data_IF_501941607105
#
_entry.id   IF_501941607105
#
_cell.length_a   1.000
_cell.length_b   1.000
_cell.length_c   1.000
_cell.angle_alpha   90.00
_cell.angle_beta   90.00
_cell.angle_gamma   90.00
#
_symmetry.space_group_name_H-M   'P 1'
#
loop_
_entity.id
_entity.type
_entity.pdbx_description
1 polymer ?
#
# COMPACT_ATOMS: atom_id res chain seq x y z
N UNK A 1 8.74 13.55 -33.32
CA UNK A 1 9.32 12.56 -32.59
C UNK A 1 9.60 12.98 -31.38
N UNK A 2 10.39 14.31 -31.77
CA UNK A 2 11.40 14.66 -30.57
C UNK A 2 10.12 15.07 -29.30
N UNK A 3 9.20 15.93 -29.37
CA UNK A 3 8.26 16.07 -28.71
C UNK A 3 7.58 15.45 -27.67
N UNK A 4 7.21 14.10 -27.75
CA UNK A 4 7.01 12.70 -27.27
C UNK A 4 7.65 12.23 -26.51
N UNK A 5 9.36 12.35 -26.90
CA UNK A 5 9.91 11.57 -25.84
C UNK A 5 10.52 12.75 -24.98
N UNK A 6 10.40 14.34 -25.07
CA UNK A 6 10.63 14.74 -23.82
C UNK A 6 9.90 14.72 -23.21
N UNK A 7 8.45 14.24 -23.28
CA UNK A 7 6.87 13.64 -22.66
C UNK A 7 7.35 12.83 -21.56
N UNK A 8 7.86 11.66 -21.90
CA UNK A 8 8.33 10.65 -21.29
C UNK A 8 8.86 10.91 -19.93
N UNK A 9 9.92 11.24 -20.36
CA UNK A 9 11.27 11.72 -20.14
C UNK A 9 10.83 12.72 -18.48
N UNK A 10 9.91 13.39 -18.38
CA UNK A 10 9.63 14.01 -17.30
C UNK A 10 8.87 14.17 -16.14
N UNK A 11 8.32 12.70 -16.16
CA UNK A 11 8.31 11.45 -14.85
C UNK A 11 9.23 10.80 -14.19
N UNK A 12 9.08 11.43 -12.82
CA UNK A 12 9.96 11.09 -11.92
C UNK A 12 9.97 9.85 -11.20
N UNK A 13 8.31 9.79 -10.83
CA UNK A 13 8.07 9.20 -9.64
C UNK A 13 6.77 8.10 -10.50
N UNK A 14 6.92 7.03 -9.76
CA UNK A 14 5.66 5.92 -10.24
C UNK A 14 5.04 5.37 -9.04
N UNK A 15 3.61 5.42 -9.39
CA UNK A 15 2.99 4.30 -8.12
C UNK A 15 2.31 2.97 -7.96
N UNK A 16 2.45 2.05 -8.58
CA UNK A 16 2.23 1.05 -8.66
C UNK A 16 1.25 0.57 -7.55
N UNK A 17 -0.18 -0.04 -8.43
CA UNK A 17 -1.14 -0.41 -7.20
C UNK A 17 -1.98 -2.00 -7.81
N UNK A 18 -2.04 -2.71 -6.68
CA UNK A 18 -2.77 -3.96 -7.65
C UNK A 18 -4.15 -3.83 -7.74
N UNK A 19 -4.61 -3.00 -7.31
CA UNK A 19 -6.39 -2.63 -7.81
C UNK A 19 -6.99 -1.60 -8.51
N UNK A 20 -7.78 -1.26 -8.98
CA UNK A 20 -8.05 0.16 -9.62
C UNK A 20 -8.77 0.88 -8.70
N UNK A 21 -8.86 0.08 -7.13
CA UNK A 21 -9.04 1.04 -6.43
C UNK A 21 -8.35 1.54 -5.62
N UNK A 22 -7.30 0.91 -5.33
CA UNK A 22 -6.03 1.74 -4.88
C UNK A 22 -5.71 2.85 -6.01
N UNK A 23 -5.62 2.26 -7.18
CA UNK A 23 -4.85 3.21 -8.22
C UNK A 23 -6.17 4.24 -8.22
N UNK A 24 -7.24 4.36 -8.24
CA UNK A 24 -8.61 5.42 -7.93
C UNK A 24 -8.30 6.44 -7.01
N UNK A 25 -7.64 5.75 -6.26
CA UNK A 25 -7.52 6.60 -4.65
C UNK A 25 -6.34 7.76 -4.74
N UNK A 26 -5.31 7.51 -5.36
CA UNK A 26 -3.82 7.82 -5.47
C UNK A 26 -4.20 9.39 -6.97
N UNK A 27 -5.31 8.26 -7.92
CA UNK A 27 -5.65 9.62 -8.87
C UNK A 27 -6.70 10.93 -8.16
N UNK A 28 -6.90 10.46 -7.28
CA UNK A 28 -8.10 11.34 -6.77
C UNK A 28 -7.13 12.53 -5.97
N UNK A 29 -5.86 11.84 -5.30
CA UNK A 29 -5.31 13.09 -4.76
C UNK A 29 -4.50 13.54 -6.15
N UNK A 30 -4.24 13.24 -7.11
CA UNK A 30 -3.55 14.33 -8.10
C UNK A 30 -3.78 15.96 -8.10
N UNK A 31 -3.11 16.73 -8.09
CA UNK A 31 -3.01 18.33 -7.78
C UNK A 31 -3.78 18.57 -9.48
N UNK A 32 -3.25 17.67 -10.71
CA UNK A 32 -3.60 17.90 -11.80
C UNK A 32 -3.03 17.03 -12.52
N UNK A 33 -4.20 16.32 -13.36
CA UNK A 33 -4.46 15.33 -14.25
C UNK A 33 -3.46 15.40 -15.89
N UNK A 34 -3.14 15.08 -16.20
CA UNK A 34 -2.16 15.28 -17.24
C UNK A 34 -2.58 14.38 -18.79
N UNK A 35 -2.81 14.45 -19.59
CA UNK A 35 -3.55 14.25 -21.04
C UNK A 35 -2.49 12.68 -21.03
N UNK A 36 -3.24 11.63 -21.42
CA UNK A 36 -2.60 10.34 -21.88
C UNK A 36 -1.87 10.22 -23.05
N UNK A 37 -0.53 9.39 -22.37
CA UNK A 37 0.28 9.88 -23.82
C UNK A 37 0.28 8.16 -24.52
N UNK A 38 0.61 7.84 -25.69
CA UNK A 38 0.78 6.56 -26.59
C UNK A 38 1.11 5.64 -26.39
N UNK A 39 0.26 4.55 -26.09
CA UNK A 39 1.26 3.12 -25.34
C UNK A 39 2.36 3.24 -26.12
N UNK A 40 3.45 2.55 -25.64
CA UNK A 40 4.66 2.44 -25.99
C UNK A 40 4.63 1.01 -26.73
N UNK A 41 5.30 0.83 -28.02
CA UNK A 41 5.01 -1.06 -28.60
C UNK A 41 5.76 -1.92 -27.51
N UNK A 42 5.07 -3.11 -27.48
CA UNK A 42 5.36 -4.27 -26.62
C UNK A 42 5.22 -3.69 -25.07
N UNK A 43 4.73 -2.71 -24.44
CA UNK A 43 4.06 -2.25 -23.28
C UNK A 43 2.63 -2.29 -23.14
N UNK A 44 1.91 -3.04 -22.70
CA UNK A 44 0.25 -3.62 -21.83
C UNK A 44 0.23 -2.58 -21.15
N UNK A 45 0.90 -2.07 -20.04
CA UNK A 45 0.49 -1.33 -19.34
C UNK A 45 -0.47 0.58 -20.05
N UNK A 46 -1.63 0.42 -18.97
CA UNK A 46 -2.18 1.79 -18.89
C UNK A 46 -1.64 2.58 -18.11
N UNK A 47 -1.22 3.52 -18.34
CA UNK A 47 -0.95 4.54 -17.57
C UNK A 47 -1.90 5.62 -16.94
N UNK A 48 -1.95 6.29 -16.19
CA UNK A 48 -2.26 7.82 -15.78
C UNK A 48 -1.33 8.59 -15.37
N UNK A 49 -1.50 9.74 -15.69
CA UNK A 49 -0.36 10.71 -15.54
C UNK A 49 -0.68 11.98 -15.20
N UNK A 50 0.15 12.48 -14.26
CA UNK A 50 -0.35 13.74 -13.60
C UNK A 50 0.45 14.13 -13.01
N UNK A 51 0.37 15.43 -11.80
CA UNK A 51 1.43 16.05 -10.68
C UNK A 51 0.88 15.75 -9.22
N UNK A 52 1.39 15.17 -8.49
CA UNK A 52 1.61 15.40 -7.14
C UNK A 52 2.35 16.35 -6.57
N UNK A 53 2.06 17.08 -5.51
CA UNK A 53 3.06 18.25 -5.01
C UNK A 53 4.20 19.00 -5.40
N UNK A 54 4.05 18.79 -6.77
CA UNK A 54 4.65 19.29 -7.78
C UNK A 54 5.57 18.34 -8.51
N UNK A 55 5.46 17.09 -8.05
CA UNK A 55 6.52 15.98 -9.06
C UNK A 55 5.57 14.91 -10.01
N UNK A 56 6.22 14.68 -11.33
CA UNK A 56 5.43 14.55 -12.07
C UNK A 56 5.30 13.20 -11.93
N UNK A 57 4.20 12.58 -12.06
CA UNK A 57 3.81 10.92 -11.03
C UNK A 57 3.08 9.78 -12.12
N UNK A 58 3.64 9.03 -12.34
CA UNK A 58 3.00 8.00 -13.40
C UNK A 58 2.40 6.94 -12.43
N UNK A 59 0.76 6.87 -12.79
CA UNK A 59 -0.02 5.35 -11.88
C UNK A 59 0.17 4.82 -12.86
N UNK A 60 0.28 2.95 -12.10
CA UNK A 60 -0.27 2.22 -12.93
C UNK A 60 -0.56 0.64 -12.18
N UNK A 61 -1.53 0.32 -12.39
CA UNK A 61 -2.62 -1.04 -12.06
C UNK A 61 -1.82 -2.21 -12.31
N UNK A 62 -2.17 -3.20 -11.84
CA UNK A 62 -1.92 -4.71 -12.12
C UNK A 62 -3.03 -5.00 -13.22
N UNK A 63 -2.64 -5.74 -14.41
CA UNK A 63 -3.88 -6.16 -15.18
C UNK A 63 -4.82 -7.06 -14.28
N UNK A 64 -5.96 -7.11 -13.79
CA UNK A 64 -6.67 -8.27 -13.65
C UNK A 64 -6.33 -9.11 -12.30
N UNK A 65 -5.64 -10.05 -12.87
CA UNK A 65 -4.60 -11.08 -11.55
C UNK A 65 -3.29 -10.35 -10.68
N UNK A 66 -3.76 -10.26 -9.46
CA UNK A 66 -2.93 -9.72 -8.33
C UNK A 66 -1.77 -10.74 -8.47
N UNK A 67 -0.52 -10.34 -8.00
CA UNK A 67 0.57 -11.05 -7.17
C UNK A 67 1.61 -10.54 -7.88
N UNK A 68 3.15 -11.07 -7.47
CA UNK A 68 4.49 -10.66 -7.51
C UNK A 68 4.83 -10.91 -9.07
N UNK A 69 4.07 -12.09 -10.04
CA UNK A 69 4.40 -11.52 -11.54
C UNK A 69 4.08 -10.59 -12.15
N UNK A 70 2.96 -10.45 -11.85
CA UNK A 70 1.76 -9.15 -12.37
C UNK A 70 2.75 -7.94 -12.32
N UNK A 71 3.10 -7.61 -10.99
CA UNK A 71 3.87 -6.63 -10.47
C UNK A 71 5.28 -5.94 -10.95
N UNK A 72 5.90 -6.99 -11.17
CA UNK A 72 6.87 -7.72 -11.84
C UNK A 72 7.36 -6.84 -13.64
N UNK A 73 6.05 -7.51 -14.18
CA UNK A 73 5.83 -7.00 -15.42
C UNK A 73 5.67 -5.59 -15.79
N UNK A 74 4.74 -5.04 -14.92
CA UNK A 74 3.90 -3.54 -14.57
C UNK A 74 5.89 -2.65 -14.54
N UNK A 75 6.34 -2.94 -13.53
CA UNK A 75 7.21 -1.98 -13.55
C UNK A 75 8.52 -2.09 -14.23
N UNK A 76 8.48 -3.20 -15.11
CA UNK A 76 9.53 -3.81 -15.84
C UNK A 76 9.32 -2.77 -17.39
N UNK A 77 8.02 -2.77 -17.45
CA UNK A 77 6.99 -2.27 -18.41
C UNK A 77 7.57 -0.37 -18.32
N UNK A 78 7.10 -0.38 -17.20
CA UNK A 78 6.69 0.83 -16.82
C UNK A 78 8.40 1.30 -16.74
N UNK A 79 9.60 0.91 -16.38
CA UNK A 79 10.60 1.64 -16.61
C UNK A 79 11.24 1.21 -17.94
N UNK A 80 10.71 0.53 -18.93
CA UNK A 80 11.63 1.09 -20.16
C UNK A 80 10.31 1.66 -20.82
N UNK A 81 9.53 2.36 -20.23
CA UNK A 81 8.71 3.67 -20.88
C UNK A 81 8.66 4.50 -20.65
N UNK A 82 9.34 5.00 -19.42
CA UNK A 82 9.40 6.17 -18.74
C UNK A 82 10.99 6.14 -17.85
N UNK A 83 12.13 6.62 -18.79
CA UNK A 83 13.30 5.74 -18.34
C UNK A 83 14.06 7.06 -17.04
N UNK A 84 12.97 8.37 -16.72
CA UNK A 84 13.51 9.36 -16.08
C UNK A 84 13.32 8.98 -14.19
N UNK A 85 12.53 7.97 -14.59
CA UNK A 85 11.79 7.19 -13.24
C UNK A 85 12.66 6.65 -12.16
N UNK A 86 12.96 7.43 -11.19
CA UNK A 86 14.25 7.16 -10.07
C UNK A 86 13.47 6.02 -8.79
N UNK A 87 12.22 7.63 -8.70
CA UNK A 87 11.35 6.71 -7.50
C UNK A 87 10.10 5.64 -7.80
N UNK A 88 9.86 4.46 -7.44
CA UNK A 88 8.84 3.49 -7.73
C UNK A 88 8.38 3.25 -6.18
N UNK A 89 7.14 3.68 -6.18
CA UNK A 89 6.31 2.94 -4.71
C UNK A 89 4.87 1.87 -5.14
N UNK A 90 4.89 0.89 -4.63
CA UNK A 90 4.18 0.05 -4.48
C UNK A 90 2.92 0.26 -3.49
N UNK A 91 1.53 0.97 -3.54
CA UNK A 91 1.19 1.25 -2.52
C UNK A 91 -0.51 0.25 -2.89
N UNK A 92 -1.15 -0.21 -1.91
CA UNK A 92 -2.29 -0.81 -1.83
C UNK A 92 -2.97 -0.87 -0.30
N UNK A 93 -3.91 -1.69 0.03
CA UNK A 93 -4.71 -2.08 0.47
C UNK A 93 -3.79 -3.29 1.34
N UNK A 94 -3.65 -3.39 2.77
CA UNK A 94 -2.94 -4.40 3.51
C UNK A 94 -4.37 -5.40 4.44
N UNK A 95 -3.79 -6.13 5.01
CA UNK A 95 -4.47 -6.63 6.02
C UNK A 95 -3.23 -6.33 7.26
N UNK A 96 -3.77 -6.17 8.33
CA UNK A 96 -3.06 -5.98 9.34
C UNK A 96 -3.14 -6.70 10.69
N UNK A 97 -1.93 -6.73 11.01
CA UNK A 97 -1.45 -8.21 12.04
C UNK A 97 -1.12 -7.30 13.45
N UNK A 98 -1.96 -6.86 14.22
CA UNK A 98 -1.83 -6.74 15.93
C UNK A 98 -0.94 -7.11 16.58
N UNK A 99 -0.04 -6.47 17.34
CA UNK A 99 0.52 -6.88 18.76
C UNK A 99 0.41 -6.04 19.69
N UNK A 100 1.38 -6.56 20.83
CA UNK A 100 1.02 -6.03 21.89
C UNK A 100 2.05 -4.51 21.78
N UNK A 101 3.60 -4.70 20.60
CA UNK A 101 4.17 -3.58 20.46
C UNK A 101 3.60 -2.61 19.43
N UNK A 102 2.88 -3.30 18.34
CA UNK A 102 2.38 -2.79 16.80
C UNK A 102 0.92 -2.72 17.21
N UNK A 103 -0.53 -1.90 17.77
CA UNK A 103 -1.42 -2.04 17.74
C UNK A 103 -2.12 -1.38 16.53
N UNK A 104 -2.43 -2.43 15.79
CA UNK A 104 -2.59 -2.23 13.88
C UNK A 104 -3.89 -1.60 13.87
N UNK A 105 -4.66 -0.66 13.26
CA UNK A 105 -6.14 -0.59 12.90
C UNK A 105 -6.97 -0.21 12.01
N UNK A 106 -7.99 -0.72 11.41
CA UNK A 106 -8.36 0.21 10.04
C UNK A 106 -8.04 1.42 10.01
N UNK A 107 -7.65 1.24 8.64
CA UNK A 107 -7.62 3.17 8.12
C UNK A 107 -6.01 3.45 8.52
N UNK A 108 -5.09 2.52 9.08
CA UNK A 108 -3.77 2.55 9.59
C UNK A 108 -3.20 3.06 8.30
N UNK A 109 -1.53 3.51 8.57
CA UNK A 109 -1.05 3.40 7.08
C UNK A 109 0.33 2.75 7.29
N UNK A 110 0.62 1.62 6.50
CA UNK A 110 2.48 1.32 7.04
C UNK A 110 3.25 1.46 6.15
N UNK A 111 3.93 2.05 6.58
CA UNK A 111 5.66 2.93 5.56
C UNK A 111 6.33 1.50 5.38
N UNK A 112 6.60 0.35 4.70
CA UNK A 112 8.18 -0.30 4.91
C UNK A 112 9.25 0.31 5.23
N UNK A 113 9.85 -0.11 6.34
CA UNK A 113 11.19 0.66 7.06
C UNK A 113 11.84 -1.31 7.32
N UNK A 114 13.25 -1.14 7.12
CA UNK A 114 14.44 -2.63 7.27
C UNK A 114 14.39 -2.45 8.68
N UNK A 115 14.06 -3.77 9.30
CA UNK A 115 14.34 -3.78 10.90
C UNK A 115 15.01 -5.37 10.90
N UNK A 116 15.88 -5.38 11.36
CA UNK A 116 16.79 -6.50 11.85
C UNK A 116 17.26 -7.21 11.19
N UNK A 117 17.35 -7.70 10.17
CA UNK A 117 17.84 -9.02 9.04
C UNK A 117 16.89 -8.46 7.63
N UNK A 118 15.91 -8.41 7.90
CA UNK A 118 14.69 -7.60 6.34
C UNK A 118 15.19 -6.48 5.98
N UNK A 119 14.72 -6.22 5.03
CA UNK A 119 15.11 -4.73 3.86
C UNK A 119 13.05 -4.43 4.22
N UNK A 120 12.51 -4.79 4.69
CA UNK A 120 10.98 -3.70 4.94
C UNK A 120 10.12 -4.42 4.59
N UNK A 121 9.96 -5.61 3.43
CA UNK A 121 9.39 -6.53 2.75
C UNK A 121 9.76 -7.52 3.16
N UNK A 122 9.04 -8.84 3.59
CA UNK A 122 9.22 -9.94 3.75
C UNK A 122 8.13 -10.73 3.08
N UNK A 123 9.16 -12.03 1.90
CA UNK A 123 8.11 -12.65 1.13
C UNK A 123 7.82 -13.75 2.20
N UNK A 124 6.78 -14.04 2.86
CA UNK A 124 6.28 -15.29 3.64
C UNK A 124 6.45 -16.25 3.19
N UNK A 125 5.60 -16.49 2.00
CA UNK A 125 5.47 -17.55 1.12
C UNK A 125 6.36 -17.72 0.52
N UNK A 126 7.63 -17.12 0.05
CA UNK A 126 8.78 -17.74 -0.73
C UNK A 126 9.50 -18.75 0.15
N UNK A 127 9.65 -19.91 0.34
CA UNK A 127 10.26 -20.67 0.99
C UNK A 127 10.57 -22.52 0.44
N UNK A 128 10.85 -23.11 1.25
CA UNK A 128 10.40 -24.67 0.97
C UNK A 128 9.69 -25.11 2.06
N UNK A 129 8.63 -26.04 1.70
CA UNK A 129 7.97 -26.86 2.64
C UNK A 129 8.98 -28.04 2.90
N UNK A 130 9.26 -28.68 3.60
CA UNK A 130 10.28 -29.87 4.55
C UNK A 130 9.03 -30.30 5.40
N UNK A 131 9.78 -31.53 5.61
CA UNK A 131 9.16 -32.69 6.55
C UNK A 131 9.19 -31.95 8.21
N UNK A 132 9.94 -31.01 8.20
CA UNK A 132 10.19 -30.12 9.72
C UNK A 132 9.30 -28.91 9.59
N UNK A 133 8.52 -28.40 8.51
CA UNK A 133 8.04 -27.27 8.45
C UNK A 133 8.20 -26.64 7.23
N UNK A 134 8.16 -25.19 7.43
CA UNK A 134 8.34 -24.10 6.03
C UNK A 134 9.49 -23.35 6.11
N UNK A 135 10.87 -23.61 5.45
CA UNK A 135 11.80 -22.87 5.63
C UNK A 135 11.96 -21.59 4.74
N UNK A 136 11.67 -20.66 5.21
CA UNK A 136 11.28 -19.06 4.02
C UNK A 136 12.93 -19.21 3.82
N UNK A 137 13.09 -18.82 2.19
CA UNK A 137 13.77 -18.22 1.35
C UNK A 137 13.73 -16.72 1.02
N UNK A 138 14.96 -16.27 0.25
CA UNK A 138 14.78 -14.67 -0.22
C UNK A 138 14.90 -13.78 0.94
N UNK A 139 15.19 -12.72 0.27
CA UNK A 139 15.22 -11.57 0.78
C UNK A 139 15.04 -10.05 0.07
N UNK A 140 14.42 -9.32 0.09
CA UNK A 140 14.51 -8.15 -0.54
C UNK A 140 15.47 -7.16 -0.27
N UNK A 141 15.56 -6.29 -0.95
CA UNK A 141 16.38 -5.04 -0.71
C UNK A 141 15.78 -4.06 0.11
N UNK A 142 16.77 -3.67 0.80
CA UNK A 142 16.20 -2.39 1.69
C UNK A 142 15.64 -1.67 0.60
N UNK A 143 15.24 -0.45 1.22
CA UNK A 143 14.60 1.00 0.37
C UNK A 143 15.87 1.56 0.26
N UNK A 144 15.86 2.69 -0.87
CA UNK A 144 17.39 3.57 -0.87
C UNK A 144 17.73 3.97 0.35
N UNK A 145 18.88 4.41 0.69
CA UNK A 145 18.68 5.63 1.99
C UNK A 145 18.09 6.83 1.74
N UNK A 146 18.20 7.68 0.85
CA UNK A 146 17.28 9.00 0.33
C UNK A 146 15.88 8.57 0.98
N UNK A 147 14.76 7.72 0.64
CA UNK A 147 13.70 7.55 1.23
C UNK A 147 13.92 6.52 2.98
N UNK A 148 14.76 5.88 3.12
CA UNK A 148 14.78 6.10 4.51
C UNK A 148 14.83 7.40 5.35
N UNK A 149 16.02 8.29 4.87
CA UNK A 149 16.36 9.11 5.58
C UNK A 149 15.05 10.36 5.71
N UNK A 150 14.39 10.00 4.89
CA UNK A 150 12.83 11.10 4.79
C UNK A 150 12.01 10.48 5.22
N UNK A 151 11.71 8.92 5.61
CA UNK A 151 10.80 8.33 6.75
C UNK A 151 11.53 8.82 7.68
N UNK A 152 13.10 9.04 8.32
CA UNK A 152 12.66 9.48 9.80
C UNK A 152 12.66 10.58 10.18
N UNK A 153 13.14 11.25 8.99
CA UNK A 153 12.37 12.67 8.92
C UNK A 153 11.22 12.95 9.35
N UNK A 154 10.07 12.06 8.79
CA UNK A 154 8.67 12.21 9.22
C UNK A 154 8.53 11.84 10.01
N UNK A 155 8.64 10.86 11.01
CA UNK A 155 8.91 10.20 12.09
C UNK A 155 9.18 10.91 12.93
N UNK A 156 10.23 11.95 13.16
CA UNK A 156 10.55 13.05 13.52
C UNK A 156 9.53 14.65 13.80
N UNK A 157 9.21 14.56 12.41
CA UNK A 157 7.92 15.57 12.33
C UNK A 157 6.76 15.07 12.89
N UNK A 158 6.61 13.98 13.04
CA UNK A 158 5.05 14.04 13.87
C UNK A 158 5.21 13.42 15.32
N UNK A 159 6.60 13.70 15.82
CA UNK A 159 6.30 13.38 17.30
C UNK A 159 6.11 14.74 17.93
N UNK A 160 6.13 16.19 17.15
CA UNK A 160 5.60 16.78 17.55
C UNK A 160 4.07 18.13 16.61
N UNK A 161 4.23 17.11 15.54
CA UNK A 161 3.01 17.39 14.35
C UNK A 161 2.02 16.63 14.46
N UNK A 162 0.92 16.27 14.22
CA UNK A 162 -0.01 15.66 13.76
C UNK A 162 -0.17 15.00 12.18
N UNK A 163 -0.12 13.97 11.70
CA UNK A 163 -0.03 13.62 10.15
C UNK A 163 -1.05 14.23 9.52
N UNK A 164 -1.20 14.21 8.61
CA UNK A 164 -1.62 14.55 7.41
C UNK A 164 -2.43 13.92 6.66
N UNK A 165 -2.95 12.84 7.31
CA UNK A 165 -3.65 11.40 6.71
C UNK A 165 -5.16 12.51 6.38
N UNK A 166 -5.55 12.89 7.78
CA UNK A 166 -6.91 13.54 7.52
C UNK A 166 -7.09 14.48 6.42
N UNK A 167 -6.18 15.40 6.78
CA UNK A 167 -6.36 16.47 5.84
C UNK A 167 -6.06 15.79 4.60
N UNK A 168 -5.34 14.89 4.20
CA UNK A 168 -5.29 14.73 2.70
C UNK A 168 -6.46 13.95 2.25
N UNK A 169 -7.33 13.02 2.84
CA UNK A 169 -8.87 12.59 2.72
C UNK A 169 -9.38 13.57 2.67
N UNK A 170 -9.77 14.39 3.76
CA UNK A 170 -10.87 15.96 3.96
C UNK A 170 -10.67 16.10 2.25
N UNK A 171 -9.55 16.42 1.74
CA UNK A 171 -9.49 17.51 0.42
C UNK A 171 -10.00 16.47 -0.90
N UNK A 172 -9.61 14.95 -0.38
CA UNK A 172 -9.56 14.03 -1.59
C UNK A 172 -11.22 13.93 -1.61
N UNK A 173 -11.83 13.91 -0.17
CA UNK A 173 -13.96 13.40 -0.60
C UNK A 173 -14.25 14.94 -0.66
N UNK A 174 -13.59 16.17 -0.65
CA UNK A 174 -14.68 17.25 -0.93
C UNK A 174 -14.65 17.10 -2.66
N UNK A 175 -13.89 16.80 -3.52
CA UNK A 175 -13.35 16.72 -5.01
C UNK A 175 -15.22 16.03 -5.10
N UNK A 176 -16.10 15.08 -4.46
CA UNK A 176 -17.08 14.70 -5.06
C UNK A 176 -17.43 13.37 -4.22
N UNK A 177 -19.06 13.50 -4.19
CA UNK A 177 -20.35 12.80 -3.40
C UNK A 177 -19.51 11.33 -3.55
N UNK A 178 -18.87 10.88 -4.50
CA UNK A 178 -19.03 9.34 -5.47
C UNK A 178 -17.62 8.80 -3.91
N UNK A 179 -16.71 9.63 -3.61
CA UNK A 179 -15.52 9.65 -2.83
C UNK A 179 -15.92 8.86 -1.28
N UNK A 180 -17.01 9.32 -0.91
CA UNK A 180 -17.36 8.66 0.44
C UNK A 180 -17.17 6.97 0.75
N UNK A 181 -16.93 6.22 -0.45
CA UNK A 181 -16.52 5.21 -0.30
C UNK A 181 -15.10 5.01 -0.46
N UNK A 182 -13.75 5.93 -0.07
CA UNK A 182 -12.65 5.97 0.95
C UNK A 182 -12.65 6.71 2.28
N UNK A 183 -14.09 7.13 2.69
CA UNK A 183 -13.39 7.75 4.08
C UNK A 183 -12.86 6.20 4.61
N UNK A 184 -12.43 6.93 6.39
CA UNK A 184 -11.88 6.28 7.14
C UNK A 184 -12.73 5.59 8.08
N UNK A 185 -12.78 4.23 7.66
CA UNK A 185 -14.23 3.01 8.94
C UNK A 185 -14.21 3.91 10.18
N UNK A 186 -15.56 3.33 10.96
CA UNK A 186 -15.74 4.02 12.15
C UNK A 186 -15.08 3.09 13.26
N UNK A 187 -14.49 3.31 14.28
CA UNK A 187 -13.47 2.46 14.85
C UNK A 187 -14.61 1.50 15.38
N UNK A 188 -15.83 1.29 15.92
CA UNK A 188 -17.16 0.68 16.12
C UNK A 188 -16.40 -0.55 14.74
N UNK A 189 -16.13 -0.31 13.73
CA UNK A 189 -15.88 -1.61 12.74
C UNK A 189 -14.65 -1.78 12.37
N UNK A 190 -13.66 -1.42 13.85
CA UNK A 190 -12.39 -2.44 14.09
C UNK A 190 -12.60 -2.99 15.43
N UNK A 191 -13.16 -4.28 14.72
CA UNK A 191 -13.64 -4.99 15.50
C UNK A 191 -12.57 -6.40 15.53
N UNK A 192 -11.71 -6.23 16.72
CA UNK A 192 -10.81 -7.98 16.67
C UNK A 192 -11.56 -8.77 17.34
N UNK A 193 -11.20 -9.60 17.44
CA UNK A 193 -11.77 -11.73 17.67
C UNK A 193 -10.01 -12.25 18.42
N UNK A 194 -10.11 -13.08 19.18
CA UNK A 194 -9.08 -14.03 19.38
C UNK A 194 -8.78 -14.95 18.31
N UNK A 195 -7.02 -14.57 18.51
CA UNK A 195 -6.57 -15.34 17.58
C UNK A 195 -6.47 -16.65 16.83
N UNK A 196 -7.24 -17.48 17.55
CA UNK A 196 -7.64 -18.90 17.79
C UNK A 196 -9.02 -19.11 17.32
N UNK A 197 -9.64 -18.15 16.83
CA UNK A 197 -11.11 -18.16 16.92
C UNK A 197 -11.48 -18.76 15.23
N UNK A 198 -11.98 -19.45 14.94
CA UNK A 198 -12.52 -19.98 13.45
C UNK A 198 -14.14 -19.06 12.91
N UNK A 199 -13.39 -18.32 12.14
CA UNK A 199 -14.36 -17.61 11.30
C UNK A 199 -15.04 -18.45 10.12
N UNK A 200 -16.32 -18.22 10.19
CA UNK A 200 -16.66 -18.77 9.12
C UNK A 200 -16.14 -18.51 7.54
N UNK A 201 -15.51 -19.35 6.73
CA UNK A 201 -14.63 -18.88 5.37
C UNK A 201 -15.78 -18.71 4.48
N UNK A 202 -16.88 -18.81 4.12
CA UNK A 202 -17.67 -18.38 3.25
C UNK A 202 -18.25 -16.74 3.70
N UNK A 203 -18.14 -16.87 4.70
CA UNK A 203 -18.39 -15.36 5.34
C UNK A 203 -17.82 -14.22 4.65
N UNK A 204 -18.04 -12.94 4.08
CA UNK A 204 -17.68 -11.75 3.97
C UNK A 204 -17.45 -11.06 5.23
N UNK A 205 -18.11 -10.98 5.97
CA UNK A 205 -17.96 -10.54 7.25
C UNK A 205 -18.41 -10.96 8.57
N UNK A 206 -17.55 -10.59 9.74
CA UNK A 206 -17.82 -10.53 10.92
C UNK A 206 -19.25 -10.97 11.95
N UNK A 207 -20.45 -10.35 11.31
CA UNK A 207 -21.58 -9.74 11.32
C UNK A 207 -22.22 -10.76 12.11
N UNK A 208 -22.30 -12.14 12.29
CA UNK A 208 -22.51 -13.37 12.72
C UNK A 208 -21.16 -14.23 13.75
N UNK A 209 -20.30 -13.50 13.92
CA UNK A 209 -19.53 -13.99 14.48
C UNK A 209 -19.86 -14.21 16.20
N UNK A 210 -19.23 -14.91 16.94
CA UNK A 210 -19.43 -14.99 18.27
C UNK A 210 -18.40 -13.89 18.96
N UNK A 211 -19.80 -12.65 19.71
CA UNK A 211 -19.36 -11.45 20.28
C UNK A 211 -18.44 -11.62 21.74
N UNK A 212 -18.74 -13.12 22.09
CA UNK A 212 -17.88 -13.12 23.40
C UNK A 212 -16.25 -13.36 23.07
N UNK A 213 -16.37 -13.71 21.55
CA UNK A 213 -14.53 -14.21 21.17
C UNK A 213 -13.72 -12.69 20.72
N UNK A 214 -14.58 -11.55 21.18
CA UNK A 214 -14.06 -9.81 20.91
C UNK A 214 -12.88 -10.06 21.92
N UNK A 215 -11.76 -9.67 21.31
CA UNK A 215 -11.02 -8.91 22.31
C UNK A 215 -11.18 -7.48 22.67
N UNK A 216 -11.11 -6.82 23.70
CA UNK A 216 -11.00 -5.59 24.47
C UNK A 216 -9.91 -4.77 23.96
N UNK A 217 -9.88 -4.03 23.24
CA UNK A 217 -8.59 -2.77 22.68
C UNK A 217 -8.89 -2.16 23.55
N UNK A 218 -7.55 -1.43 24.07
CA UNK A 218 -7.30 0.28 24.76
C UNK A 218 -8.17 1.02 23.60
N UNK A 219 -9.15 2.12 23.90
CA UNK A 219 -9.77 3.17 22.98
C UNK A 219 -8.01 3.90 22.55
N UNK A 220 -7.93 4.36 21.56
CA UNK A 220 -7.15 5.32 21.07
C UNK A 220 -7.81 6.78 21.45
N UNK A 221 -6.17 7.53 21.80
CA UNK A 221 -6.68 9.03 22.07
C UNK A 221 -7.01 9.48 20.54
N UNK A 222 -8.17 9.55 20.14
CA UNK A 222 -8.64 10.08 19.10
C UNK A 222 -9.48 9.71 17.95
N UNK A 223 -9.49 10.01 16.56
CA UNK A 223 -10.36 9.20 15.54
C UNK A 223 -9.55 9.18 14.44
N UNK A 224 -7.74 9.62 14.79
CA UNK A 224 -6.40 9.44 13.64
C UNK A 224 -6.23 8.41 13.17
N UNK A 225 -5.58 8.56 11.91
CA UNK A 225 -5.33 7.43 11.26
C UNK A 225 -3.85 6.97 12.21
N UNK A 226 -3.08 6.31 12.27
CA UNK A 226 -1.19 6.17 12.86
C UNK A 226 -1.07 5.55 11.23
N UNK A 227 0.50 6.13 11.87
CA UNK A 227 1.61 5.35 10.73
C UNK A 227 2.83 4.76 11.07
N UNK A 228 2.44 3.16 10.61
CA UNK A 228 3.53 2.56 11.42
C UNK A 228 4.76 2.72 10.67
N UNK A 229 6.32 2.29 11.11
CA UNK A 229 6.94 2.24 9.85
C UNK A 229 7.71 0.52 10.59
N UNK A 230 8.14 -0.12 9.48
CA UNK A 230 8.22 -1.44 9.79
C UNK A 230 8.35 -2.18 8.63
N UNK A 231 8.31 -3.24 9.30
CA UNK A 231 7.94 -4.82 7.56
C UNK A 231 6.49 -4.65 7.40
N UNK A 232 6.52 -5.09 6.39
CA UNK A 232 5.22 -5.38 5.28
C UNK A 232 5.43 -7.03 4.76
N UNK A 233 4.57 -7.60 5.36
CA UNK A 233 4.68 -9.68 4.93
C UNK A 233 3.62 -9.42 3.02
N UNK A 234 4.69 -9.75 2.78
CA UNK A 234 4.02 -9.93 1.43
C UNK A 234 3.99 -11.63 0.57
N UNK A 235 2.94 -12.07 -0.33
CA UNK A 235 2.99 -13.17 -0.61
C UNK A 235 2.35 -13.22 -1.42
N UNK A 236 1.81 -14.27 -2.40
CA UNK A 236 0.67 -14.91 -3.42
C UNK A 236 -0.61 -16.01 -2.23
N UNK A 237 -0.37 -16.05 -1.52
CA UNK A 237 -0.77 -16.91 -0.38
C UNK A 237 -1.64 -15.92 0.24
N UNK A 238 -2.93 -15.60 0.46
CA UNK A 238 -3.61 -14.74 1.26
C UNK A 238 -4.24 -15.17 2.89
N UNK A 239 -3.66 -14.52 4.52
CA UNK A 239 -3.66 -14.90 5.12
C UNK A 239 -5.08 -14.77 5.57
N UNK A 240 -5.75 -15.79 6.02
CA UNK A 240 -7.55 -15.29 6.26
C UNK A 240 -7.65 -15.21 7.84
N UNK A 241 -7.01 -16.42 8.91
CA UNK A 241 -7.04 -16.67 9.85
C UNK A 241 -5.58 -17.45 10.41
N UNK A 242 -5.49 -16.83 11.26
CA UNK A 242 -3.86 -17.33 12.18
C UNK A 242 -3.77 -18.66 12.90
N UNK A 243 -4.17 -19.68 12.15
CA UNK A 243 -3.83 -20.78 12.23
C UNK A 243 -2.93 -21.88 11.58
#
# INVERSE_FOLDING_TARGET
MQDGQKAYESYTVAVVSALGFEMSAVRYMLDREHPSLPNKDGDSNIYVLGELQGHKVVLACLPGNQGKGAAAIVATNLTRTFPSIIWRFFVGIGGGVPSKRHDIRLGDVVVSMPDAQHGGVVQYDLGKATDSGFIRKGFLSAPPSLLRSAVVKMESDHLVNDNKIKDFLDTMLRKGKRLSRYERPSNDMDVMFKADYPHNPLSITCEECDEQQRTTRTPRDGEASEIHYGLIASGDLVIKSTK
#
